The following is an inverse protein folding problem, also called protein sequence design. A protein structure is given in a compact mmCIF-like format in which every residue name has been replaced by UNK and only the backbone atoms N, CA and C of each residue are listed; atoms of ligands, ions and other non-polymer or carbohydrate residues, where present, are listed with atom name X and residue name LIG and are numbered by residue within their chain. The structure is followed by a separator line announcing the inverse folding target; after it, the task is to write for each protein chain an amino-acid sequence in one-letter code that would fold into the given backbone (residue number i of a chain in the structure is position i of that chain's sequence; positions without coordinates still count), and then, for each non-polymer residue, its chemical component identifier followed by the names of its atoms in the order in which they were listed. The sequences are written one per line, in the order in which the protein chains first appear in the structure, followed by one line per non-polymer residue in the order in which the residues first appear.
data_IF_977412793121
#
_entry.id   IF_977412793121
#
_cell.length_a   1.000
_cell.length_b   1.000
_cell.length_c   1.000
_cell.angle_alpha   90.00
_cell.angle_beta   90.00
_cell.angle_gamma   90.00
#
_symmetry.space_group_name_H-M   'P 1'
#
loop_
_entity.id
_entity.type
_entity.pdbx_description
1 polymer ?
#
# COMPACT_ATOMS: atom_id res chain seq x y z
N UNK A 1 -71.40 7.94 51.10
CA UNK A 1 -70.25 7.75 50.57
C UNK A 1 -69.82 7.13 49.78
N UNK A 2 -69.23 7.98 48.27
CA UNK A 2 -69.20 7.29 47.38
C UNK A 2 -68.66 8.73 45.89
N UNK A 3 -66.84 8.82 46.41
CA UNK A 3 -65.86 9.66 45.64
C UNK A 3 -65.75 9.69 44.31
N UNK A 4 -66.40 10.16 43.41
CA UNK A 4 -66.04 9.64 41.84
C UNK A 4 -64.85 10.11 41.98
N UNK A 5 -63.82 9.16 41.48
CA UNK A 5 -62.36 9.84 40.85
C UNK A 5 -62.61 10.30 39.44
N UNK A 6 -62.69 11.06 38.95
CA UNK A 6 -62.78 12.13 37.84
C UNK A 6 -61.13 11.89 37.25
N UNK A 7 -60.81 11.03 36.37
CA UNK A 7 -59.58 10.79 35.75
C UNK A 7 -59.15 11.72 34.76
N UNK A 8 -58.75 12.43 35.34
CA UNK A 8 -58.38 13.96 34.18
C UNK A 8 -57.70 13.67 32.76
N UNK A 9 -58.38 14.57 31.79
CA UNK A 9 -58.03 14.03 30.26
C UNK A 9 -56.24 14.69 30.25
N UNK A 10 -56.13 15.48 31.00
CA UNK A 10 -54.43 15.98 30.85
C UNK A 10 -53.50 15.00 30.27
N UNK A 11 -53.82 13.82 31.59
CA UNK A 11 -53.05 13.27 31.63
C UNK A 11 -52.60 12.16 30.32
N UNK A 12 -53.64 11.78 29.41
CA UNK A 12 -53.42 10.99 28.25
C UNK A 12 -52.84 11.93 26.96
N UNK A 13 -53.36 12.63 27.09
CA UNK A 13 -52.56 14.30 25.69
C UNK A 13 -50.92 14.22 26.31
N UNK A 14 -50.22 14.07 27.47
CA UNK A 14 -49.52 14.19 27.95
C UNK A 14 -48.26 12.63 27.47
N UNK A 15 -49.05 12.00 27.64
CA UNK A 15 -48.72 10.46 27.69
C UNK A 15 -48.69 10.19 25.79
N UNK A 16 -48.92 10.92 25.08
CA UNK A 16 -49.54 10.54 23.31
C UNK A 16 -48.36 11.61 22.91
N UNK A 17 -47.84 12.69 23.83
CA UNK A 17 -46.97 13.18 23.07
C UNK A 17 -45.30 12.57 23.78
N UNK A 18 -45.36 12.50 24.74
CA UNK A 18 -43.94 11.54 25.15
C UNK A 18 -43.97 10.12 24.28
N UNK A 19 -45.19 10.11 23.75
CA UNK A 19 -44.65 8.55 23.21
C UNK A 19 -43.96 8.92 21.46
N UNK A 20 -44.87 9.72 21.15
CA UNK A 20 -45.07 10.48 19.78
C UNK A 20 -43.30 10.69 19.53
N UNK A 21 -42.59 11.28 21.00
CA UNK A 21 -41.11 12.12 20.93
C UNK A 21 -40.51 10.35 20.82
N UNK A 22 -40.40 9.79 21.66
CA UNK A 22 -39.71 8.49 21.83
C UNK A 22 -39.58 7.62 20.78
N UNK A 23 -40.51 7.46 19.59
CA UNK A 23 -40.77 6.69 18.51
C UNK A 23 -39.84 7.63 17.22
N UNK A 24 -39.81 9.48 17.40
CA UNK A 24 -39.35 10.07 16.28
C UNK A 24 -37.75 10.00 16.88
N UNK A 25 -37.40 9.72 18.14
CA UNK A 25 -36.06 9.83 18.65
C UNK A 25 -35.27 8.27 18.52
N UNK A 26 -36.14 7.50 18.55
CA UNK A 26 -35.68 5.89 18.27
C UNK A 26 -35.67 5.56 16.49
N UNK A 27 -36.22 6.24 15.74
CA UNK A 27 -36.12 6.27 14.45
C UNK A 27 -34.86 6.75 14.09
N UNK A 28 -34.34 8.20 14.42
CA UNK A 28 -33.32 8.89 14.19
C UNK A 28 -32.16 7.94 14.79
N UNK A 29 -32.30 7.54 16.18
CA UNK A 29 -31.24 6.28 16.24
C UNK A 29 -31.23 5.39 15.72
N UNK A 30 -31.96 4.80 15.40
CA UNK A 30 -31.81 3.75 14.06
C UNK A 30 -31.79 4.12 13.10
N UNK A 31 -31.99 4.96 12.10
CA UNK A 31 -31.16 5.77 11.03
C UNK A 31 -29.70 6.10 11.15
N UNK A 32 -29.19 6.56 12.21
CA UNK A 32 -27.81 6.83 12.83
C UNK A 32 -27.27 5.81 12.80
N UNK A 33 -27.65 4.59 13.69
CA UNK A 33 -27.16 3.33 13.77
C UNK A 33 -27.09 2.73 12.10
N UNK A 34 -28.46 2.26 11.21
CA UNK A 34 -27.75 1.87 9.81
C UNK A 34 -27.03 2.63 9.29
N UNK A 35 -27.51 3.99 8.91
CA UNK A 35 -25.78 5.15 8.35
C UNK A 35 -24.50 4.74 8.54
N UNK A 36 -24.30 4.63 10.32
CA UNK A 36 -22.86 3.78 11.17
C UNK A 36 -22.67 2.58 10.62
N UNK A 37 -23.23 1.84 10.34
CA UNK A 37 -22.99 0.62 9.66
C UNK A 37 -23.14 0.38 8.63
N UNK A 38 -24.05 1.27 7.76
CA UNK A 38 -22.91 1.16 6.18
C UNK A 38 -22.06 1.75 5.65
N UNK A 39 -21.75 3.01 6.88
CA UNK A 39 -20.27 4.06 6.87
C UNK A 39 -19.01 2.50 6.91
N UNK A 40 -19.63 1.84 8.05
CA UNK A 40 -18.42 0.70 8.36
C UNK A 40 -18.53 -0.70 8.06
N UNK A 41 -19.61 -1.17 7.18
CA UNK A 41 -19.79 -2.35 5.84
C UNK A 41 -19.40 -1.82 4.62
N UNK A 42 -18.64 -0.43 4.56
CA UNK A 42 -18.60 -0.08 2.86
C UNK A 42 -17.58 -0.90 2.38
N UNK A 43 -17.80 -2.54 1.94
CA UNK A 43 -16.93 -3.28 1.27
C UNK A 43 -17.39 -2.81 -0.50
N UNK A 44 -16.50 -2.37 -1.14
CA UNK A 44 -16.96 -1.99 -2.28
C UNK A 44 -16.87 -3.42 -3.49
N UNK A 45 -18.19 -3.14 -4.02
CA UNK A 45 -18.62 -4.48 -5.13
C UNK A 45 -17.01 -4.72 -6.04
N UNK A 46 -16.39 -5.66 -6.09
CA UNK A 46 -15.94 -6.33 -6.75
C UNK A 46 -15.73 -5.99 -7.89
N UNK A 47 -17.29 -6.03 -8.97
CA UNK A 47 -17.71 -5.63 -10.17
C UNK A 47 -17.37 -4.30 -10.81
N UNK A 48 -17.01 -3.46 -9.92
CA UNK A 48 -17.14 -1.95 -9.79
C UNK A 48 -15.46 -1.43 -9.69
N UNK A 49 -14.53 -2.29 -9.57
CA UNK A 49 -13.31 -2.13 -9.55
C UNK A 49 -12.32 -2.87 -10.77
N UNK A 50 -12.62 -1.93 -12.10
CA UNK A 50 -12.22 -2.26 -13.46
C UNK A 50 -10.65 -2.32 -13.38
N UNK A 51 -10.05 -0.89 -13.46
CA UNK A 51 -8.85 -0.56 -13.73
C UNK A 51 -8.02 -1.43 -12.76
N UNK A 52 -6.64 -1.55 -13.18
CA UNK A 52 -5.76 -2.74 -12.62
C UNK A 52 -4.66 -1.51 -12.59
N UNK A 53 -3.83 -1.86 -11.26
CA UNK A 53 -2.33 -0.47 -11.01
C UNK A 53 -1.81 -1.30 -9.72
N UNK A 54 -0.52 -1.22 -9.69
CA UNK A 54 0.06 -1.21 -8.01
C UNK A 54 0.00 -0.21 -7.19
N UNK A 55 0.11 -0.36 -5.87
CA UNK A 55 -0.11 0.33 -5.08
C UNK A 55 1.07 -0.01 -3.63
N UNK A 56 1.54 0.92 -3.26
CA UNK A 56 2.64 1.35 -1.95
C UNK A 56 1.96 1.17 -0.47
N UNK A 57 2.05 0.05 0.52
CA UNK A 57 1.16 -0.09 1.31
C UNK A 57 1.64 0.99 2.26
N UNK A 58 1.24 2.04 3.28
CA UNK A 58 1.88 3.31 3.68
C UNK A 58 1.36 2.93 5.07
N UNK A 59 0.58 2.14 4.97
CA UNK A 59 -0.36 1.44 6.57
C UNK A 59 -1.43 0.52 6.38
N UNK A 60 -1.02 -0.61 7.31
CA UNK A 60 -1.85 -1.34 7.94
C UNK A 60 -2.38 -1.28 8.96
N UNK A 61 -4.00 -1.32 9.19
CA UNK A 61 -4.46 -1.45 10.56
C UNK A 61 -5.42 -2.36 10.77
N UNK A 62 -5.50 -3.26 12.19
CA UNK A 62 -6.07 -4.49 11.92
C UNK A 62 -8.06 -3.42 12.64
N UNK A 63 -8.92 -3.78 12.26
CA UNK A 63 -10.19 -3.12 12.68
C UNK A 63 -10.70 -4.85 13.75
N UNK A 64 -11.68 -4.22 14.18
CA UNK A 64 -12.06 -5.13 15.50
C UNK A 64 -13.29 -6.29 14.90
N UNK A 65 -13.60 -6.39 13.30
CA UNK A 65 -13.44 -7.39 12.87
C UNK A 65 -13.42 -8.38 12.32
N UNK A 66 -13.72 -9.19 12.33
CA UNK A 66 -12.71 -11.18 12.61
C UNK A 66 -13.81 -11.99 11.70
N UNK A 67 -13.41 -12.40 10.39
CA UNK A 67 -14.28 -13.79 9.71
C UNK A 67 -13.54 -14.90 9.30
N UNK A 68 -14.45 -15.76 10.16
CA UNK A 68 -13.89 -17.30 10.65
C UNK A 68 -12.43 -16.91 10.99
N UNK A 69 -12.37 -16.33 12.41
CA UNK A 69 -11.45 -16.34 12.88
C UNK A 69 -10.03 -15.41 12.68
N UNK A 70 -10.47 -14.81 11.51
CA UNK A 70 -9.42 -14.09 11.02
C UNK A 70 -9.39 -12.91 11.10
N UNK A 71 -8.52 -11.73 11.35
CA UNK A 71 -8.74 -10.65 11.23
C UNK A 71 -8.78 -9.91 10.06
N UNK A 72 -10.05 -8.97 10.23
CA UNK A 72 -9.75 -7.93 8.75
C UNK A 72 -8.67 -6.69 8.87
N UNK A 73 -7.97 -6.05 8.04
CA UNK A 73 -7.45 -5.03 8.37
C UNK A 73 -8.10 -4.02 7.08
N UNK A 74 -7.89 -2.54 7.65
CA UNK A 74 -7.79 -1.58 6.43
C UNK A 74 -6.07 -1.72 6.27
N UNK A 75 -5.90 -1.13 5.17
CA UNK A 75 -4.70 -1.07 4.48
C UNK A 75 -4.82 0.12 3.89
N UNK A 76 -4.05 1.09 4.31
CA UNK A 76 -3.89 2.63 3.14
C UNK A 76 -2.81 1.98 2.23
N UNK A 77 -3.11 2.68 1.17
CA UNK A 77 -2.08 2.21 0.16
C UNK A 77 -2.29 3.57 -0.83
N UNK A 78 -1.20 4.06 -1.40
CA UNK A 78 -0.72 4.81 -2.75
C UNK A 78 -0.31 4.44 -4.03
N UNK A 79 -2.36 4.18 -4.32
CA UNK A 79 -1.95 3.78 -5.84
C UNK A 79 -1.55 4.59 -7.25
N UNK A 80 -0.67 3.48 -7.70
CA UNK A 80 0.06 4.62 -8.99
C UNK A 80 -0.40 4.53 -10.23
N UNK A 81 -0.52 5.76 -10.56
CA UNK A 81 -1.53 6.29 -11.87
C UNK A 81 -0.87 5.91 -12.87
N UNK A 82 -1.48 5.95 -14.00
CA UNK A 82 -0.95 5.87 -15.45
C UNK A 82 0.13 7.16 -16.06
N UNK A 83 -0.08 7.92 -15.49
CA UNK A 83 1.33 8.93 -15.47
C UNK A 83 2.27 8.84 -14.64
N UNK A 84 2.44 8.13 -13.69
CA UNK A 84 3.15 7.95 -12.40
C UNK A 84 3.13 8.57 -11.50
N UNK A 85 2.47 9.15 -11.20
CA UNK A 85 1.68 9.87 -9.97
C UNK A 85 1.02 9.36 -9.49
N UNK A 86 1.04 9.38 -7.97
CA UNK A 86 0.60 8.38 -7.18
C UNK A 86 -0.98 9.24 -6.33
N UNK A 87 -1.89 8.27 -5.89
CA UNK A 87 -3.25 8.56 -5.44
C UNK A 87 -3.22 7.90 -4.15
N UNK A 88 -4.21 8.46 -3.11
CA UNK A 88 -4.22 7.76 -1.88
C UNK A 88 -5.38 6.75 -2.18
N UNK A 89 -5.23 5.43 -1.92
CA UNK A 89 -6.82 4.41 -1.87
C UNK A 89 -6.44 3.63 -0.75
N UNK A 90 -7.59 3.61 -0.12
CA UNK A 90 -7.69 2.39 1.17
C UNK A 90 -8.50 0.65 0.62
N UNK A 91 -7.91 -0.10 1.03
CA UNK A 91 -7.92 -1.60 1.06
C UNK A 91 -8.24 -2.28 1.70
N UNK A 92 -9.55 -3.28 2.19
CA UNK A 92 -10.13 -4.01 3.56
C UNK A 92 -9.80 -5.05 2.75
N UNK A 93 -8.91 -6.31 3.63
CA UNK A 93 -8.62 -7.21 4.01
C UNK A 93 -8.56 -8.09 4.73
N UNK A 94 -9.23 -9.07 4.50
CA UNK A 94 -9.07 -10.21 5.40
C UNK A 94 -8.04 -11.18 5.21
N UNK A 95 -6.99 -11.32 6.20
CA UNK A 95 -5.69 -12.33 6.05
C UNK A 95 -5.70 -13.16 6.99
N UNK A 96 -4.95 -14.16 6.89
CA UNK A 96 -4.64 -15.40 7.66
C UNK A 96 -3.12 -14.55 8.21
N UNK A 97 -2.88 -15.14 9.60
CA UNK A 97 -1.70 -14.80 10.61
C UNK A 97 -0.76 -14.60 9.71
N UNK A 98 -0.24 -15.41 8.73
CA UNK A 98 1.10 -15.80 7.83
C UNK A 98 1.27 -14.94 7.17
N UNK A 99 0.08 -14.43 6.83
CA UNK A 99 0.03 -13.16 5.42
C UNK A 99 -0.24 -11.58 6.01
N UNK A 100 0.07 -11.46 7.76
CA UNK A 100 0.08 -10.08 8.27
C UNK A 100 1.71 -9.56 8.00
N UNK A 101 2.62 -10.27 7.74
CA UNK A 101 3.89 -10.02 7.72
C UNK A 101 4.03 -9.19 6.23
N UNK A 102 3.24 -9.18 4.95
CA UNK A 102 2.70 -9.03 3.87
C UNK A 102 2.24 -7.57 3.99
N UNK A 103 1.51 -7.26 4.90
CA UNK A 103 0.56 -5.93 4.55
C UNK A 103 2.04 -4.77 5.63
N UNK A 104 3.55 -5.03 5.19
CA UNK A 104 4.23 -4.52 5.76
C UNK A 104 4.37 -2.95 4.91
N UNK A 105 4.66 -1.82 5.65
CA UNK A 105 4.83 -0.54 4.71
C UNK A 105 5.94 -0.93 3.76
N UNK A 106 6.10 0.22 2.68
CA UNK A 106 7.22 -0.01 1.30
C UNK A 106 6.46 -0.84 0.17
N UNK A 107 5.51 -1.92 0.84
CA UNK A 107 5.50 -3.36 0.21
C UNK A 107 4.82 -2.52 -1.15
N UNK A 108 5.32 -3.00 -2.56
CA UNK A 108 4.18 -2.87 -3.51
C UNK A 108 3.61 -4.43 -3.18
N UNK A 109 1.79 -3.59 -4.03
CA UNK A 109 0.53 -4.36 -3.72
C UNK A 109 0.17 -4.66 -5.04
N UNK A 110 -0.13 -5.31 -5.89
CA UNK A 110 -1.38 -5.24 -7.18
C UNK A 110 -2.60 -4.91 -6.72
N UNK A 111 -3.32 -4.10 -6.90
CA UNK A 111 -4.60 -4.00 -6.66
C UNK A 111 -5.83 -3.61 -8.02
N UNK A 112 -6.67 -3.29 -7.63
CA UNK A 112 -7.86 -2.93 -8.55
C UNK A 112 -8.51 -1.43 -8.13
N UNK A 113 -8.85 -0.80 -8.94
CA UNK A 113 -10.29 0.43 -8.19
C UNK A 113 -10.74 0.79 -9.19
N UNK A 114 -12.11 1.56 -8.41
CA UNK A 114 -12.94 2.11 -9.77
C UNK A 114 -12.70 3.60 -10.01
N UNK A 115 -12.25 4.03 -11.28
CA UNK A 115 -11.68 4.98 -12.06
C UNK A 115 -13.01 6.29 -11.39
N UNK A 116 -14.06 6.25 -11.26
CA UNK A 116 -14.96 6.92 -10.70
C UNK A 116 -14.63 7.06 -9.23
N UNK A 117 -14.70 6.37 -8.82
CA UNK A 117 -14.35 6.32 -7.39
C UNK A 117 -13.13 5.88 -6.75
N UNK A 118 -12.19 6.78 -6.51
CA UNK A 118 -10.45 6.07 -6.31
C UNK A 118 -10.55 5.88 -4.76
N UNK A 119 -11.37 6.51 -4.08
CA UNK A 119 -11.18 6.26 -2.39
C UNK A 119 -11.04 4.90 -1.87
N UNK A 120 -11.22 3.65 -2.80
CA UNK A 120 -11.38 2.49 -2.22
C UNK A 120 -10.83 1.48 -3.67
N UNK A 121 -10.45 0.46 -3.54
CA UNK A 121 -9.54 -0.68 -3.87
C UNK A 121 -9.80 -2.15 -3.40
N UNK A 122 -9.33 -3.05 -4.34
CA UNK A 122 -9.04 -4.26 -4.22
C UNK A 122 -8.42 -4.97 -4.57
N UNK A 123 -7.84 -5.89 -3.07
CA UNK A 123 -6.31 -6.83 -4.37
C UNK A 123 -6.88 -7.55 -5.48
N UNK A 124 -5.53 -6.95 -6.04
CA UNK A 124 -6.12 -7.93 -8.22
C UNK A 124 -5.57 -9.44 -7.07
N UNK A 125 -6.42 -10.21 -7.72
CA UNK A 125 -5.81 -11.77 -7.79
C UNK A 125 -5.23 -12.49 -8.94
N UNK A 126 -5.21 -11.51 -9.75
CA UNK A 126 -4.90 -11.73 -11.11
C UNK A 126 -3.97 -10.99 -11.92
N UNK A 127 -2.95 -10.40 -11.27
CA UNK A 127 -1.88 -9.27 -12.16
C UNK A 127 -1.28 -9.83 -13.00
N UNK A 128 -2.19 -8.43 -14.24
CA UNK A 128 -0.70 -8.21 -15.21
C UNK A 128 0.89 -7.90 -14.54
N UNK A 129 1.32 -8.89 -14.50
CA UNK A 129 2.87 -8.45 -14.32
C UNK A 129 3.60 -7.81 -14.92
N UNK A 130 3.84 -7.34 -16.42
CA UNK A 130 4.10 -7.11 -17.09
C UNK A 130 3.79 -5.22 -16.82
N UNK A 131 2.58 -4.95 -16.97
CA UNK A 131 1.88 -3.55 -16.43
C UNK A 131 2.43 -3.12 -15.40
N UNK A 132 2.23 -4.37 -13.82
CA UNK A 132 2.98 -4.05 -12.88
C UNK A 132 4.05 -3.37 -13.01
N UNK A 133 4.88 -4.29 -13.33
CA UNK A 133 6.57 -3.67 -13.46
C UNK A 133 6.47 -1.76 -14.19
N UNK A 134 5.77 -1.83 -15.26
CA UNK A 134 5.60 -0.90 -16.36
C UNK A 134 4.99 0.13 -15.49
N UNK A 135 3.95 0.42 -14.29
CA UNK A 135 3.33 1.35 -13.42
C UNK A 135 4.95 1.48 -12.01
N UNK A 136 5.13 0.84 -11.65
CA UNK A 136 6.35 1.14 -10.69
C UNK A 136 7.57 1.45 -11.47
N UNK A 137 7.65 1.16 -12.83
CA UNK A 137 9.05 1.40 -13.48
C UNK A 137 9.08 3.04 -13.55
N UNK A 138 7.71 3.49 -14.03
CA UNK A 138 7.40 4.93 -14.17
C UNK A 138 7.33 5.67 -13.17
N UNK A 139 6.71 5.20 -11.97
CA UNK A 139 6.59 5.83 -10.10
C UNK A 139 7.53 6.59 -9.99
N UNK A 140 8.60 4.77 -10.13
CA UNK A 140 10.00 5.44 -9.39
C UNK A 140 11.00 6.56 -10.38
N UNK A 141 10.59 6.48 -11.86
CA UNK A 141 11.27 7.56 -12.20
C UNK A 141 10.81 8.90 -12.44
N UNK A 142 9.50 9.38 -12.22
CA UNK A 142 9.00 10.53 -12.12
C UNK A 142 8.84 10.97 -10.20
N UNK A 143 9.28 9.95 -9.44
CA UNK A 143 9.57 10.24 -8.09
C UNK A 143 10.95 11.01 -8.05
N UNK A 144 11.93 10.08 -8.40
CA UNK A 144 13.34 10.27 -8.87
C UNK A 144 14.33 10.67 -10.36
N UNK A 145 13.77 11.85 -10.53
CA UNK A 145 14.30 12.31 -11.67
C UNK A 145 15.80 11.79 -11.93
N UNK A 146 16.52 12.31 -11.28
CA UNK A 146 18.06 12.23 -10.94
C UNK A 146 18.47 10.40 -11.29
N UNK A 147 17.63 9.52 -10.69
CA UNK A 147 17.90 8.32 -10.77
C UNK A 147 17.77 8.00 -12.31
N UNK A 148 17.61 6.10 -12.22
CA UNK A 148 16.97 5.50 -13.68
C UNK A 148 16.28 6.18 -13.87
N UNK A 149 16.27 6.56 -15.58
CA UNK A 149 15.15 6.59 -16.45
C UNK A 149 13.94 5.75 -16.29
N UNK A 150 12.88 5.56 -16.78
CA UNK A 150 11.69 4.29 -17.10
C UNK A 150 12.20 3.33 -18.01
N UNK A 151 12.72 3.44 -19.09
CA UNK A 151 13.24 3.20 -20.06
C UNK A 151 14.43 2.16 -19.40
N UNK A 152 15.27 2.72 -18.75
CA UNK A 152 16.63 2.09 -17.91
C UNK A 152 16.04 0.99 -17.10
N UNK A 153 15.24 1.18 -16.43
CA UNK A 153 14.44 0.35 -15.54
C UNK A 153 13.99 -0.64 -16.08
N UNK A 154 12.71 -0.42 -17.37
CA UNK A 154 11.97 -2.01 -18.30
C UNK A 154 13.48 -2.64 -18.76
N UNK A 155 14.73 -1.92 -19.43
CA UNK A 155 15.46 -2.43 -19.42
C UNK A 155 16.01 -3.71 -18.80
N UNK A 156 16.75 -3.25 -17.41
CA UNK A 156 17.08 -3.71 -16.31
C UNK A 156 16.05 -4.98 -15.99
N UNK A 157 14.85 -4.70 -15.88
CA UNK A 157 13.84 -5.91 -15.58
C UNK A 157 14.10 -7.04 -17.05
N UNK A 158 14.32 -6.97 -18.69
CA UNK A 158 13.59 -7.80 -19.52
C UNK A 158 14.97 -8.35 -19.73
N UNK A 159 16.17 -7.17 -19.50
CA UNK A 159 17.46 -8.08 -19.74
C UNK A 159 18.75 -8.46 -18.90
N UNK A 160 18.19 -7.72 -17.81
CA UNK A 160 19.05 -7.41 -16.34
C UNK A 160 19.43 -9.23 -16.58
N UNK A 161 20.68 -8.99 -15.75
CA UNK A 161 21.48 -10.20 -15.39
C UNK A 161 21.49 -10.32 -13.66
N UNK A 162 21.19 -11.02 -12.63
CA UNK A 162 20.92 -10.97 -11.40
C UNK A 162 22.78 -11.59 -11.14
N UNK A 163 23.14 -10.83 -10.32
CA UNK A 163 24.91 -11.26 -9.74
C UNK A 163 24.50 -10.75 -8.22
N UNK A 164 24.95 -11.17 -7.42
CA UNK A 164 25.85 -11.35 -5.76
C UNK A 164 26.86 -10.13 -6.18
N UNK A 165 26.89 -8.65 -5.53
CA UNK A 165 27.79 -8.05 -5.40
C UNK A 165 28.17 -7.50 -3.76
N UNK A 166 29.27 -7.25 -3.34
CA UNK A 166 29.64 -7.13 -2.33
C UNK A 166 28.80 -5.77 -2.28
N UNK A 167 28.77 -5.02 -1.30
CA UNK A 167 28.76 -3.21 -0.69
C UNK A 167 29.85 -2.80 -0.15
N UNK A 168 30.79 -2.38 -0.85
CA UNK A 168 31.80 -1.69 -0.51
C UNK A 168 31.93 -0.68 0.11
N UNK A 169 31.18 0.74 -0.19
CA UNK A 169 30.48 1.52 0.58
C UNK A 169 28.94 1.90 0.05
N UNK A 170 28.43 2.48 1.13
CA UNK A 170 27.23 3.20 1.06
C UNK A 170 27.03 4.23 2.16
N UNK A 171 26.68 5.34 2.00
CA UNK A 171 26.82 6.61 2.66
C UNK A 171 25.65 7.49 1.77
N UNK A 172 25.17 7.57 3.08
CA UNK A 172 24.08 9.18 3.00
C UNK A 172 25.03 10.54 1.95
N UNK A 173 24.03 10.87 1.22
CA UNK A 173 24.43 12.53 0.70
C UNK A 173 24.43 13.70 1.37
N UNK A 174 23.02 13.52 2.54
CA UNK A 174 22.69 14.00 2.88
C UNK A 174 21.07 14.98 2.70
N UNK A 175 20.92 14.31 1.13
CA UNK A 175 19.64 15.05 0.56
C UNK A 175 18.55 13.83 1.14
N UNK A 176 17.63 14.59 1.20
CA UNK A 176 16.20 13.77 0.96
C UNK A 176 15.48 14.56 -0.37
N UNK A 177 14.70 13.35 -0.99
CA UNK A 177 14.06 14.05 -1.99
C UNK A 177 12.75 13.03 -2.26
N UNK A 178 11.38 13.66 -1.85
CA UNK A 178 9.96 12.72 -1.85
C UNK A 178 10.02 11.69 -1.18
N UNK A 179 9.83 12.26 0.30
CA UNK A 179 10.64 10.99 1.29
C UNK A 179 11.37 9.96 1.21
N UNK A 180 12.17 10.06 0.55
CA UNK A 180 13.54 8.75 0.24
C UNK A 180 15.38 9.75 0.52
N UNK A 181 15.64 9.01 0.88
CA UNK A 181 17.43 9.62 1.05
C UNK A 181 17.80 9.15 -0.06
N UNK A 182 18.82 10.15 -0.69
CA UNK A 182 19.64 10.11 -1.56
C UNK A 182 21.05 9.48 -1.00
N UNK A 183 21.49 8.15 -1.81
CA UNK A 183 22.89 7.47 -1.19
C UNK A 183 23.92 7.39 -2.50
N UNK A 184 25.20 7.49 -1.72
CA UNK A 184 26.11 7.26 -2.78
C UNK A 184 26.21 5.53 -2.36
N UNK A 185 26.22 4.61 -3.43
CA UNK A 185 26.61 2.96 -3.00
C UNK A 185 27.83 2.64 -4.18
N UNK A 186 28.88 1.57 -3.79
CA UNK A 186 29.69 1.08 -4.78
C UNK A 186 29.47 -0.07 -4.42
N UNK A 187 29.40 -0.68 -5.32
CA UNK A 187 29.31 -2.68 -5.36
C UNK A 187 30.59 -3.04 -5.88
N UNK A 188 31.30 -4.08 -5.39
CA UNK A 188 31.91 -4.66 -6.15
C UNK A 188 31.53 -6.40 -6.54
N UNK A 189 31.72 -6.52 -7.85
CA UNK A 189 31.41 -7.46 -8.87
C UNK A 189 32.40 -8.39 -8.94
N UNK A 190 32.70 -9.77 -8.20
CA UNK A 190 33.37 -10.76 -8.97
C UNK A 190 32.96 -11.61 -9.88
N UNK A 191 33.68 -11.95 -11.17
CA UNK A 191 33.47 -12.06 -12.19
C UNK A 191 33.79 -14.12 -12.33
N UNK A 192 33.33 -14.53 -12.82
CA UNK A 192 34.02 -16.20 -13.00
C UNK A 192 35.52 -16.38 -13.25
N UNK A 193 36.16 -15.65 -13.25
CA UNK A 193 37.56 -15.55 -13.51
C UNK A 193 38.53 -14.88 -11.88
N UNK A 194 37.69 -14.25 -11.11
CA UNK A 194 37.76 -13.83 -9.83
C UNK A 194 38.48 -12.64 -9.93
N UNK A 195 38.03 -11.90 -10.91
CA UNK A 195 38.59 -10.69 -11.30
C UNK A 195 37.05 -9.88 -10.88
N UNK A 196 37.61 -8.42 -9.54
CA UNK A 196 36.55 -8.20 -8.94
C UNK A 196 36.70 -6.26 -9.52
N UNK A 197 35.42 -5.96 -10.19
CA UNK A 197 35.37 -4.79 -10.19
C UNK A 197 34.32 -4.28 -9.45
N UNK A 198 34.63 -2.50 -9.15
CA UNK A 198 33.79 -2.09 -8.58
C UNK A 198 32.77 -0.77 -9.20
N UNK A 199 31.97 -0.92 -8.91
CA UNK A 199 30.72 0.38 -9.66
C UNK A 199 30.12 1.01 -8.31
N UNK A 200 30.28 2.19 -8.84
CA UNK A 200 29.71 3.51 -8.20
C UNK A 200 28.59 4.01 -8.41
N UNK A 201 27.48 4.75 -8.16
CA UNK A 201 26.35 5.41 -8.17
C UNK A 201 25.67 5.98 -6.90
N UNK A 202 24.55 7.39 -7.35
CA UNK A 202 23.91 7.56 -6.82
C UNK A 202 22.34 6.91 -6.98
N UNK A 203 21.65 7.38 -5.80
CA UNK A 203 20.43 6.15 -5.63
C UNK A 203 19.58 6.59 -4.94
N UNK A 204 18.41 6.44 -4.70
CA UNK A 204 17.31 6.83 -3.89
C UNK A 204 16.80 5.68 -2.97
N UNK A 205 16.74 6.06 -1.02
CA UNK A 205 16.44 4.64 -0.93
C UNK A 205 15.55 5.22 0.14
N UNK A 206 14.63 3.98 0.68
CA UNK A 206 13.43 4.50 1.52
C UNK A 206 13.77 4.11 3.36
N UNK A 207 13.36 4.62 4.25
CA UNK A 207 14.09 4.32 5.55
C UNK A 207 14.16 2.70 5.75
N UNK A 208 13.22 1.92 5.24
CA UNK A 208 13.15 0.47 5.09
C UNK A 208 14.28 -0.14 4.91
N UNK A 209 14.87 0.01 3.54
CA UNK A 209 15.59 -0.04 2.52
C UNK A 209 17.00 0.22 3.25
N UNK A 210 17.21 1.30 4.13
CA UNK A 210 18.06 1.95 4.78
C UNK A 210 18.86 0.49 5.86
N UNK A 211 17.96 0.30 6.43
CA UNK A 211 18.25 -1.06 7.77
C UNK A 211 19.09 -2.65 6.85
N UNK A 212 18.33 -2.27 5.24
CA UNK A 212 19.32 -3.55 5.09
C UNK A 212 20.53 -3.30 4.50
N UNK A 213 20.78 -2.25 3.78
CA UNK A 213 22.34 -1.68 3.50
C UNK A 213 22.96 -1.24 4.11
N UNK A 214 23.92 -2.15 4.45
CA UNK A 214 25.11 -2.15 5.46
C UNK A 214 26.13 -2.68 4.26
N UNK A 215 27.30 -1.77 4.47
CA UNK A 215 28.62 -1.45 4.53
C UNK A 215 29.15 -3.15 4.81
N UNK A 216 29.83 -4.33 3.96
CA UNK A 216 30.17 -5.09 3.60
C UNK A 216 29.56 -6.64 3.69
N UNK A 217 28.32 -6.30 3.72
CA UNK A 217 27.30 -7.50 3.23
C UNK A 217 27.20 -7.38 1.58
N UNK A 218 26.86 -8.78 1.35
CA UNK A 218 26.43 -9.28 0.20
C UNK A 218 24.80 -9.59 -0.41
N UNK A 219 25.08 -8.88 -1.33
CA UNK A 219 23.53 -8.61 -1.73
C UNK A 219 23.10 -8.96 -3.41
N UNK A 220 21.40 -9.27 -3.30
CA UNK A 220 21.74 -9.31 -5.03
C UNK A 220 21.26 -8.22 -5.76
N UNK A 221 22.01 -7.77 -6.62
CA UNK A 221 21.75 -6.54 -8.07
C UNK A 221 21.78 -7.38 -8.85
N UNK A 222 20.81 -6.12 -9.87
CA UNK A 222 20.15 -6.54 -11.42
C UNK A 222 20.88 -5.32 -12.15
N UNK A 223 21.26 -6.08 -13.23
CA UNK A 223 22.25 -5.02 -14.01
C UNK A 223 21.76 -5.63 -15.84
N UNK A 224 21.78 -4.13 -16.51
CA UNK A 224 22.34 -4.79 -17.89
C UNK A 224 23.67 -5.16 -18.39
N UNK A 225 24.63 -6.21 -18.50
CA UNK A 225 25.58 -6.61 -19.29
C UNK A 225 26.17 -5.39 -20.18
N UNK A 226 27.72 -4.79 -19.44
CA UNK A 226 28.18 -3.78 -20.23
C UNK A 226 27.50 -2.21 -19.58
N UNK A 227 26.79 -2.18 -18.83
CA UNK A 227 26.11 -1.24 -17.71
C UNK A 227 25.98 -1.34 -16.60
N UNK A 228 26.84 -2.01 -15.87
CA UNK A 228 26.88 -2.56 -14.51
C UNK A 228 27.22 -1.09 -13.49
N UNK A 229 26.99 0.22 -13.56
CA UNK A 229 26.69 1.22 -13.20
C UNK A 229 25.54 1.35 -13.02
N UNK A 230 24.45 0.87 -13.44
CA UNK A 230 23.09 1.13 -13.61
C UNK A 230 22.59 -0.14 -12.80
N UNK A 231 23.07 -0.31 -11.93
CA UNK A 231 22.70 -1.80 -11.16
C UNK A 231 21.54 -0.79 -10.36
N UNK A 232 20.44 -1.92 -9.49
CA UNK A 232 19.51 -2.30 -9.11
C UNK A 232 19.53 -3.34 -7.97
N UNK A 233 19.72 -2.90 -6.26
CA UNK A 233 19.46 -3.95 -5.10
C UNK A 233 17.93 -4.52 -5.36
N UNK A 234 18.15 -5.50 -5.46
CA UNK A 234 17.07 -6.64 -4.84
C UNK A 234 16.88 -6.81 -3.76
N UNK A 235 16.06 -6.19 -2.48
CA UNK A 235 16.10 -6.13 -1.36
C UNK A 235 14.54 -6.80 -1.19
N UNK A 236 15.02 -7.60 -0.07
CA UNK A 236 13.60 -8.40 0.50
C UNK A 236 12.18 -7.91 0.73
N UNK A 237 12.11 -6.36 1.19
CA UNK A 237 11.41 -5.60 1.22
C UNK A 237 10.54 -4.85 -0.24
N UNK A 238 11.76 -4.82 -1.43
CA UNK A 238 11.45 -4.41 -2.51
C UNK A 238 10.63 -5.54 -3.36
N UNK A 239 10.81 -6.63 -3.80
CA UNK A 239 10.36 -7.57 -4.39
C UNK A 239 8.90 -8.82 -3.90
N UNK A 240 7.82 -8.36 -4.74
CA UNK A 240 7.67 -9.60 -5.05
C UNK A 240 5.97 -9.04 -5.94
N UNK A 241 5.91 -8.85 -6.90
CA UNK A 241 4.39 -9.15 -7.59
C UNK A 241 4.30 -11.02 -7.45
N UNK A 242 3.55 -11.68 -6.55
CA UNK A 242 3.76 -13.06 -6.31
C UNK A 242 4.66 -14.06 -7.08
N UNK A 243 5.46 -15.15 -6.33
CA UNK A 243 5.37 -15.97 -6.86
C UNK A 243 3.95 -16.80 -6.56
#
# INVERSE_FOLDING_TARGET
MGEVFTKSPERWLSIAIWAGAVTIILAIVLAIVLGFRHLLTGGVKQSDCTERTVGIIQSAKQTNLRVNERPQFIVNVDAIADDGSSFPTTVRKIVSFSEIDSLSRGRVVPIKYNPIDTSQAIWDKSPDRARSQEHLALYLSVKHPGDLSYERRLDIENRGVTKKALLENFGLTGREENGDWEAEATIQITDTHGESTSYTRRLYVTSDELDQLKKGMYLSVRFVPGREKEFIFLLSCSAVIYE
#
